data_IF_260883902658
#
_entry.id   IF_260883902658
#
_cell.length_a   1.000
_cell.length_b   1.000
_cell.length_c   1.000
_cell.angle_alpha   90.00
_cell.angle_beta   90.00
_cell.angle_gamma   90.00
#
_symmetry.space_group_name_H-M   'P 1'
#
loop_
_entity.id
_entity.type
_entity.pdbx_description
1 polymer ?
#
# COMPACT_ATOMS: atom_id res chain seq x y z
N UNK A 1 -23.04 -7.68 -19.68
CA UNK A 1 -23.80 -9.35 -18.60
C UNK A 1 -23.32 -10.79 -19.79
N UNK A 2 -22.96 -10.62 -20.87
CA UNK A 2 -22.50 -11.55 -21.78
C UNK A 2 -21.60 -12.18 -21.39
N UNK A 3 -20.00 -11.58 -20.32
CA UNK A 3 -18.53 -11.97 -19.87
C UNK A 3 -19.60 -12.43 -18.28
N UNK A 4 -20.46 -12.35 -17.64
CA UNK A 4 -20.55 -12.55 -16.76
C UNK A 4 -21.36 -13.80 -16.04
N UNK A 5 -20.89 -14.62 -14.98
CA UNK A 5 -21.69 -16.24 -14.67
C UNK A 5 -23.15 -15.21 -14.13
N UNK A 6 -24.34 -15.78 -14.48
CA UNK A 6 -25.58 -15.62 -13.98
C UNK A 6 -26.43 -16.22 -13.33
N UNK A 7 -27.09 -16.04 -12.38
CA UNK A 7 -27.44 -14.53 -11.58
C UNK A 7 -25.74 -13.90 -11.10
N UNK A 8 -25.77 -12.67 -11.07
CA UNK A 8 -24.63 -12.26 -10.17
C UNK A 8 -25.15 -12.06 -8.88
N UNK A 9 -23.79 -12.70 -7.90
CA UNK A 9 -24.01 -12.73 -6.38
C UNK A 9 -23.73 -11.00 -6.26
N UNK A 10 -24.26 -10.55 -5.40
CA UNK A 10 -23.92 -9.04 -4.75
C UNK A 10 -22.90 -8.98 -3.87
N UNK A 11 -22.42 -10.04 -3.57
CA UNK A 11 -21.31 -10.69 -2.69
C UNK A 11 -19.99 -11.27 -3.16
N UNK A 12 -20.40 -11.58 -4.46
CA UNK A 12 -19.47 -12.63 -5.16
C UNK A 12 -18.62 -12.17 -6.55
N UNK A 13 -18.44 -11.07 -6.24
CA UNK A 13 -18.22 -10.40 -7.88
C UNK A 13 -16.63 -11.18 -8.02
N UNK A 14 -15.78 -11.60 -7.31
CA UNK A 14 -14.64 -12.32 -7.88
C UNK A 14 -15.21 -13.53 -8.75
N UNK A 15 -15.83 -14.03 -8.16
CA UNK A 15 -16.68 -15.79 -8.81
C UNK A 15 -17.12 -14.78 -10.30
N UNK A 16 -18.32 -13.78 -10.09
CA UNK A 16 -19.45 -13.85 -10.79
C UNK A 16 -18.65 -12.91 -11.99
N UNK A 17 -18.05 -11.89 -12.00
CA UNK A 17 -18.01 -10.97 -12.59
C UNK A 17 -16.36 -10.96 -13.10
N UNK A 18 -15.29 -10.96 -11.89
CA UNK A 18 -13.70 -10.61 -12.62
C UNK A 18 -12.68 -11.86 -12.65
N UNK A 19 -13.33 -13.04 -12.29
CA UNK A 19 -12.86 -14.42 -13.21
C UNK A 19 -13.61 -14.87 -14.19
N UNK A 20 -15.12 -14.36 -14.81
CA UNK A 20 -15.32 -14.78 -15.87
C UNK A 20 -14.64 -13.92 -16.99
N UNK A 21 -14.35 -12.59 -16.88
CA UNK A 21 -13.90 -11.81 -17.65
C UNK A 21 -12.30 -11.42 -17.77
N UNK A 22 -11.68 -12.14 -16.77
CA UNK A 22 -10.05 -12.41 -16.92
C UNK A 22 -10.17 -13.31 -17.95
N UNK A 23 -10.90 -14.57 -17.59
CA UNK A 23 -10.76 -16.44 -18.75
C UNK A 23 -11.22 -15.75 -20.06
N UNK A 24 -12.16 -14.87 -20.62
CA UNK A 24 -12.63 -14.36 -21.74
C UNK A 24 -11.49 -13.50 -22.04
N UNK A 25 -11.35 -12.73 -21.31
CA UNK A 25 -9.49 -11.82 -21.91
C UNK A 25 -8.74 -12.75 -22.37
N UNK A 26 -8.36 -13.55 -21.63
CA UNK A 26 -6.92 -14.76 -21.98
C UNK A 26 -7.59 -15.57 -23.45
N UNK A 27 -8.97 -15.81 -23.75
CA UNK A 27 -9.58 -15.88 -24.49
C UNK A 27 -9.10 -14.97 -26.08
N UNK A 28 -9.19 -14.17 -25.57
CA UNK A 28 -8.60 -12.88 -27.15
C UNK A 28 -10.33 -12.08 -27.39
N UNK A 29 -10.77 -12.09 -26.39
CA UNK A 29 -11.90 -11.63 -26.12
C UNK A 29 -11.59 -10.09 -26.04
N UNK A 30 -11.53 -9.00 -26.93
CA UNK A 30 -10.85 -7.39 -27.05
C UNK A 30 -12.10 -6.78 -26.02
N UNK A 31 -11.04 -6.24 -25.01
CA UNK A 31 -11.51 -5.35 -23.58
C UNK A 31 -13.10 -3.91 -24.18
N UNK A 32 -13.11 -3.53 -25.52
CA UNK A 32 -13.73 -2.86 -26.35
C UNK A 32 -15.24 -3.66 -25.49
N UNK A 33 -15.13 -5.34 -25.98
CA UNK A 33 -16.11 -5.72 -25.75
C UNK A 33 -16.90 -5.98 -24.50
N UNK A 34 -16.44 -5.56 -23.03
CA UNK A 34 -16.82 -5.47 -21.81
C UNK A 34 -17.56 -4.11 -21.71
N UNK A 35 -17.71 -3.06 -21.99
CA UNK A 35 -18.11 -2.34 -22.19
C UNK A 35 -17.17 -0.65 -22.89
N UNK A 36 -17.81 -0.09 -22.28
CA UNK A 36 -17.81 1.87 -22.47
C UNK A 36 -16.30 2.02 -22.27
N UNK A 37 -15.24 2.42 -21.98
CA UNK A 37 -14.22 3.10 -21.90
C UNK A 37 -14.58 4.35 -20.66
N UNK A 38 -14.12 3.93 -19.60
CA UNK A 38 -14.23 4.91 -18.72
C UNK A 38 -13.32 6.46 -18.52
N UNK A 39 -14.07 7.84 -18.26
CA UNK A 39 -13.12 8.43 -18.39
C UNK A 39 -12.30 8.43 -16.28
N UNK A 40 -11.11 8.55 -17.04
CA UNK A 40 -10.64 8.25 -15.39
C UNK A 40 -11.01 9.52 -14.15
N UNK A 41 -12.12 10.58 -14.67
CA UNK A 41 -12.31 11.28 -13.75
C UNK A 41 -13.76 10.94 -12.68
N UNK A 42 -14.36 9.99 -13.88
CA UNK A 42 -15.40 9.24 -13.37
C UNK A 42 -15.21 8.18 -11.93
N UNK A 43 -14.25 7.85 -11.82
CA UNK A 43 -13.60 7.28 -10.36
C UNK A 43 -13.63 7.89 -9.52
N UNK A 44 -13.85 6.80 -8.11
CA UNK A 44 -14.06 7.48 -7.29
C UNK A 44 -12.45 7.47 -6.89
N UNK A 45 -12.24 8.47 -6.03
CA UNK A 45 -10.83 8.84 -5.37
C UNK A 45 -10.70 8.28 -4.36
N UNK A 46 -9.28 7.75 -3.57
CA UNK A 46 -9.38 7.75 -2.75
C UNK A 46 -9.39 8.34 -1.60
N UNK A 47 -10.09 8.28 -0.41
CA UNK A 47 -10.10 9.19 0.87
C UNK A 47 -9.09 9.96 1.10
N UNK A 48 -7.82 9.81 0.97
CA UNK A 48 -6.85 10.51 1.31
C UNK A 48 -5.44 10.66 0.21
N UNK A 49 -5.27 12.26 0.81
CA UNK A 49 -3.84 12.53 0.10
C UNK A 49 -2.67 11.39 -0.17
N UNK A 50 -2.07 11.91 -1.50
CA UNK A 50 -0.77 11.27 -1.32
C UNK A 50 0.31 11.90 -0.30
N UNK A 51 1.33 11.21 -0.27
CA UNK A 51 2.03 11.76 0.86
C UNK A 51 2.75 13.13 -0.06
N UNK A 52 3.40 14.48 1.19
CA UNK A 52 4.03 15.49 0.51
C UNK A 52 5.77 15.32 0.56
N UNK A 53 6.22 15.64 -0.50
CA UNK A 53 8.20 15.18 -0.20
C UNK A 53 8.40 16.87 -0.27
N UNK A 54 9.46 17.06 0.77
CA UNK A 54 9.74 18.18 1.02
C UNK A 54 11.13 18.31 1.66
N UNK A 55 12.05 18.81 0.84
CA UNK A 55 13.13 19.11 0.92
C UNK A 55 14.21 17.96 1.72
N UNK A 56 13.94 16.92 1.28
CA UNK A 56 14.68 15.46 1.94
C UNK A 56 13.81 14.47 3.17
N UNK A 57 12.33 15.32 3.20
CA UNK A 57 12.05 14.63 4.38
C UNK A 57 10.11 13.53 3.54
N UNK A 58 9.78 13.21 3.54
CA UNK A 58 8.50 12.43 3.13
C UNK A 58 7.81 12.91 4.74
N UNK A 59 6.86 13.70 3.95
CA UNK A 59 5.15 13.83 5.20
C UNK A 59 3.87 12.66 4.58
N UNK A 60 4.16 11.46 5.85
CA UNK A 60 3.33 10.34 5.14
C UNK A 60 2.02 10.51 6.30
N UNK A 61 0.98 10.13 5.75
CA UNK A 61 -0.14 9.52 6.95
C UNK A 61 -0.47 8.10 6.71
N UNK A 62 -0.78 7.65 7.99
CA UNK A 62 -0.95 5.99 7.93
C UNK A 62 -2.76 5.94 7.10
N UNK A 63 -2.92 5.22 5.86
CA UNK A 63 -3.86 5.05 5.48
C UNK A 63 -4.72 4.05 5.61
N UNK A 64 -4.19 2.92 6.19
CA UNK A 64 -4.43 1.43 6.98
C UNK A 64 -3.39 0.61 8.00
N UNK A 65 -4.36 0.03 8.96
CA UNK A 65 -3.51 -1.04 9.28
C UNK A 65 -3.98 -2.21 9.25
N UNK A 66 -2.97 -3.13 8.82
CA UNK A 66 -3.47 -4.54 8.49
C UNK A 66 -3.94 -5.76 10.25
N UNK A 67 -4.22 -6.37 9.70
CA UNK A 67 -4.87 -7.57 10.78
C UNK A 67 -3.18 -7.88 12.28
N UNK A 68 -2.03 -7.52 11.29
CA UNK A 68 -1.09 -8.14 11.75
C UNK A 68 -0.37 -6.57 12.97
N UNK A 69 -0.95 -5.59 12.89
CA UNK A 69 -0.50 -4.52 13.04
C UNK A 69 0.20 -3.38 12.20
N UNK A 70 0.96 -3.96 10.98
CA UNK A 70 1.70 -3.12 10.01
C UNK A 70 1.01 -2.13 9.35
N UNK A 71 1.69 -0.78 9.24
CA UNK A 71 0.96 0.63 8.70
C UNK A 71 1.39 0.82 7.53
N UNK A 72 0.18 0.70 6.77
CA UNK A 72 0.24 1.02 5.38
C UNK A 72 0.74 2.73 4.99
N UNK A 73 1.47 2.95 4.45
CA UNK A 73 1.52 4.23 4.38
C UNK A 73 0.92 5.07 2.82
N UNK A 74 0.49 6.45 2.60
CA UNK A 74 -0.27 6.52 1.40
C UNK A 74 1.34 7.12 0.50
N UNK A 75 2.53 6.84 0.74
CA UNK A 75 3.10 7.07 -0.33
C UNK A 75 3.38 5.92 -1.15
N UNK A 76 3.38 5.98 -2.76
CA UNK A 76 3.28 5.02 -3.61
C UNK A 76 4.82 4.60 -3.32
N UNK A 77 5.20 3.26 -4.56
CA UNK A 77 6.50 2.55 -4.81
C UNK A 77 7.16 3.69 -5.82
N UNK A 78 6.64 4.15 -6.69
CA UNK A 78 7.24 5.49 -7.28
C UNK A 78 7.89 6.57 -6.73
N UNK A 79 6.87 7.16 -6.39
CA UNK A 79 7.35 8.28 -5.33
C UNK A 79 8.53 8.01 -4.13
N UNK A 80 8.69 6.64 -3.71
CA UNK A 80 9.88 6.03 -2.76
C UNK A 80 10.98 6.15 -3.58
N UNK A 81 10.59 5.37 -4.84
CA UNK A 81 11.69 5.66 -5.67
C UNK A 81 12.63 6.68 -6.25
N UNK A 82 11.79 7.71 -6.51
CA UNK A 82 12.15 8.91 -6.45
C UNK A 82 12.75 9.84 -5.35
N UNK A 83 12.55 9.07 -4.23
CA UNK A 83 13.33 9.92 -2.95
C UNK A 83 14.18 9.18 -2.90
N UNK A 84 14.64 8.13 -3.71
CA UNK A 84 16.39 7.68 -3.82
C UNK A 84 16.55 6.73 -2.59
N UNK A 85 15.83 6.34 -1.55
CA UNK A 85 16.35 5.39 -0.60
C UNK A 85 16.66 4.30 -1.18
N UNK A 86 17.56 3.59 -0.79
CA UNK A 86 18.61 1.93 -1.28
C UNK A 86 17.73 0.33 -0.62
N UNK A 87 18.01 -0.05 -1.03
CA UNK A 87 17.70 -1.23 0.00
C UNK A 87 18.96 -1.38 0.75
N UNK A 88 18.67 -1.74 1.92
CA UNK A 88 19.68 -1.78 3.20
C UNK A 88 20.11 -0.72 3.70
N UNK A 89 19.26 0.72 3.16
CA UNK A 89 19.86 1.99 3.69
C UNK A 89 18.39 2.14 4.77
N UNK A 90 19.13 2.44 5.58
CA UNK A 90 18.38 2.97 6.91
C UNK A 90 17.62 4.56 7.03
N UNK A 91 16.79 4.72 7.31
CA UNK A 91 15.39 6.02 7.02
C UNK A 91 15.47 6.15 8.89
N UNK A 92 15.28 7.55 9.17
CA UNK A 92 14.29 7.68 10.56
C UNK A 92 12.96 8.19 10.36
N UNK A 93 12.15 7.55 11.18
CA UNK A 93 10.83 7.78 11.41
C UNK A 93 10.81 8.54 12.46
N UNK A 94 10.02 10.16 12.31
CA UNK A 94 9.44 10.44 13.42
C UNK A 94 8.02 10.75 13.50
N UNK A 95 7.64 10.21 14.70
CA UNK A 95 6.40 9.99 15.08
C UNK A 95 5.72 10.53 15.97
N UNK A 96 4.67 11.33 16.72
CA UNK A 96 4.38 11.62 18.20
C UNK A 96 5.39 12.55 18.65
N UNK A 97 6.00 11.65 19.68
CA UNK A 97 6.93 12.54 20.37
C UNK A 97 8.27 10.96 20.06
N UNK A 98 8.18 10.21 19.31
CA UNK A 98 9.56 9.25 19.16
C UNK A 98 10.00 9.45 17.83
N UNK A 99 11.38 8.48 17.88
CA UNK A 99 11.81 8.41 16.45
C UNK A 99 12.82 7.21 16.63
N UNK A 100 12.43 6.77 15.35
CA UNK A 100 12.95 5.27 15.15
C UNK A 100 14.17 5.12 13.66
N UNK A 101 15.09 4.72 14.12
CA UNK A 101 15.77 4.07 12.54
C UNK A 101 15.53 2.99 12.08
N UNK A 102 15.07 2.89 10.85
CA UNK A 102 14.05 1.93 10.56
C UNK A 102 15.44 1.79 9.16
N UNK A 103 15.24 -0.14 8.88
CA UNK A 103 15.96 0.03 7.66
C UNK A 103 15.03 -0.40 6.43
N UNK A 104 15.12 0.07 5.63
CA UNK A 104 14.33 -0.62 3.93
C UNK A 104 14.74 -1.67 3.24
N UNK A 105 14.49 -2.81 4.01
CA UNK A 105 14.16 -4.19 3.13
C UNK A 105 13.59 -4.83 2.47
N UNK A 106 13.65 -5.99 1.63
CA UNK A 106 12.66 -6.60 1.06
C UNK A 106 11.73 -7.38 1.90
N UNK A 107 11.90 -8.12 2.73
CA UNK A 107 11.31 -8.77 3.51
C UNK A 107 11.38 -8.70 4.96
N UNK A 108 10.42 -9.46 5.56
CA UNK A 108 10.46 -9.42 7.09
C UNK A 108 11.95 -9.94 7.45
N UNK A 109 12.01 -10.76 6.77
CA UNK A 109 13.24 -11.75 7.46
C UNK A 109 14.38 -11.59 7.25
N UNK A 110 14.85 -10.44 6.99
CA UNK A 110 16.15 -9.14 6.44
C UNK A 110 16.15 -9.05 7.64
N UNK A 111 15.51 -8.41 8.83
CA UNK A 111 15.55 -7.82 10.49
C UNK A 111 15.63 -9.03 11.37
N UNK A 112 16.08 -8.99 12.51
CA UNK A 112 15.63 -9.77 13.46
C UNK A 112 14.14 -9.82 14.30
N UNK A 113 13.36 -10.87 15.10
CA UNK A 113 11.69 -10.57 15.74
C UNK A 113 12.03 -10.02 16.37
N UNK A 114 10.73 -9.01 16.67
CA UNK A 114 11.07 -7.54 17.17
C UNK A 114 11.65 -6.00 16.44
N UNK A 115 12.32 -6.30 15.57
CA UNK A 115 13.06 -4.90 15.04
C UNK A 115 12.04 -4.20 14.33
N UNK A 116 11.94 -3.35 13.64
CA UNK A 116 11.21 -2.55 13.25
C UNK A 116 11.99 -2.50 11.16
N UNK A 117 10.85 -2.48 10.62
CA UNK A 117 11.34 -2.18 8.89
C UNK A 117 10.34 -1.92 8.07
N UNK A 118 10.63 -1.67 6.87
CA UNK A 118 9.90 -0.41 6.16
C UNK A 118 10.06 -1.33 4.85
N UNK A 119 9.17 -1.37 4.01
CA UNK A 119 8.92 -2.63 2.66
C UNK A 119 8.30 -1.89 1.76
N UNK A 120 7.46 -1.79 0.54
CA UNK A 120 7.42 -2.23 -0.34
C UNK A 120 5.85 -3.13 -0.43
N UNK A 121 4.81 -2.55 -0.06
CA UNK A 121 3.46 -3.81 -0.13
C UNK A 121 3.13 -4.35 -1.38
N UNK A 122 2.44 -5.20 -1.23
CA UNK A 122 1.78 -6.04 -2.33
C UNK A 122 0.69 -4.85 -2.97
N UNK A 123 0.35 -4.04 -2.60
CA UNK A 123 -0.59 -2.97 -2.97
C UNK A 123 0.13 -1.70 -3.50
N UNK A 124 0.79 -1.46 -3.82
CA UNK A 124 1.86 -0.03 -4.00
C UNK A 124 2.05 1.21 -3.50
N UNK A 125 2.43 0.45 -1.89
CA UNK A 125 2.39 1.37 -1.25
C UNK A 125 3.63 0.74 -0.19
N UNK A 126 3.85 1.84 0.62
CA UNK A 126 5.08 1.45 1.57
C UNK A 126 4.23 0.97 2.91
N UNK A 127 5.01 0.18 3.67
CA UNK A 127 4.45 -0.31 5.06
C UNK A 127 5.78 -0.53 5.82
N UNK A 128 5.11 0.35 7.16
CA UNK A 128 6.08 0.04 8.26
C UNK A 128 5.56 -1.17 8.98
N UNK A 129 6.45 -2.05 9.56
CA UNK A 129 6.46 -3.29 10.13
C UNK A 129 7.03 -3.32 11.76
N UNK A 130 6.66 -4.54 12.43
CA UNK A 130 7.86 -5.15 13.11
C UNK A 130 7.65 -6.31 12.90
N UNK A 131 8.67 -7.06 12.60
CA UNK A 131 8.78 -8.38 12.24
C UNK A 131 8.38 -9.01 13.54
N UNK A 132 7.31 -9.95 13.04
CA UNK A 132 6.60 -10.89 14.23
C UNK A 132 6.15 -10.55 15.37
N UNK A 133 5.78 -9.10 15.18
CA UNK A 133 5.06 -8.24 16.42
C UNK A 133 4.44 -7.04 16.03
N UNK A 134 3.24 -6.27 16.27
CA UNK A 134 2.50 -5.18 16.18
C UNK A 134 3.05 -3.71 16.25
N UNK A 135 3.28 -3.75 15.08
CA UNK A 135 3.61 -1.51 15.43
C UNK A 135 2.62 -0.84 15.45
N UNK A 136 1.57 -1.04 15.58
CA UNK A 136 0.64 -0.56 15.87
C UNK A 136 -0.12 -0.61 17.53
N UNK A 137 0.10 -1.48 17.95
CA UNK A 137 0.19 -1.57 19.14
C UNK A 137 1.47 -1.17 19.89
N UNK A 138 2.64 -1.72 19.63
CA UNK A 138 3.84 -0.98 20.24
C UNK A 138 3.74 0.55 20.44
N UNK A 139 4.05 0.91 19.48
CA UNK A 139 3.77 2.35 19.56
C UNK A 139 2.34 3.30 19.61
N UNK A 140 0.92 2.91 19.64
CA UNK A 140 0.15 3.00 20.12
C UNK A 140 -0.14 4.00 18.22
N UNK A 141 -0.30 3.34 17.70
CA UNK A 141 -0.60 4.23 15.90
C UNK A 141 -1.89 4.03 15.78
N UNK A 142 -2.82 4.82 15.01
CA UNK A 142 -3.70 4.90 14.59
C UNK A 142 -3.93 5.23 13.24
N UNK A 143 -4.88 4.92 12.78
CA UNK A 143 -5.29 5.06 10.95
C UNK A 143 -5.57 6.64 11.28
N UNK A 144 -4.46 7.18 10.26
CA UNK A 144 -4.74 8.99 9.75
C UNK A 144 -3.57 9.68 10.28
N UNK A 145 -2.95 9.18 11.58
CA UNK A 145 -1.61 9.85 11.98
C UNK A 145 -0.92 10.38 11.40
N UNK A 146 0.08 10.82 11.90
CA UNK A 146 1.25 11.78 10.31
C UNK A 146 2.18 11.07 10.95
N UNK A 147 3.36 11.32 9.85
CA UNK A 147 4.85 10.22 10.05
C UNK A 147 5.46 11.40 9.08
N UNK A 148 6.96 11.55 9.65
CA UNK A 148 7.94 12.23 9.17
C UNK A 148 8.67 11.32 8.55
N UNK A 149 9.48 11.26 7.29
CA UNK A 149 10.56 9.91 6.95
C UNK A 149 11.39 10.74 6.72
N UNK A 150 12.80 10.93 6.93
CA UNK A 150 14.27 11.51 6.84
C UNK A 150 14.88 10.79 6.49
N UNK A 151 15.86 10.74 5.19
CA UNK A 151 16.89 10.02 4.89
C UNK A 151 18.10 10.33 5.79
N UNK A 152 18.86 9.52 5.64
CA UNK A 152 20.18 9.60 6.35
C UNK A 152 21.07 9.90 5.43
#
# INVERSE_FOLDING_TARGET
KKYMRQPVSPIFHGRDVFAPAAAYLSKGVKIEEFGRKLNPNELVKAPYEEAIFDYGQIKAKIISINKFGSLHLNITHAAWDEFDVKLGDSITLYFKNDSLDTPFVTTFGDVEEGEDLIIKDDYGRMEIALNQDSFAKTYGIKIGENFVIVKK
#
